data_IF_313755749254
#
_entry.id   IF_313755749254
#
_cell.length_a   1.000
_cell.length_b   1.000
_cell.length_c   1.000
_cell.angle_alpha   90.00
_cell.angle_beta   90.00
_cell.angle_gamma   90.00
#
_symmetry.space_group_name_H-M   'P 1'
#
loop_
_entity.id
_entity.type
_entity.pdbx_description
1 polymer ?
#
# COMPACT_ATOMS: atom_id res chain seq x y z
N UNK A 1 9.76 -4.56 11.82
CA UNK A 1 8.32 -4.45 10.79
C UNK A 1 9.41 -5.13 9.67
N UNK A 2 8.46 -6.61 8.88
CA UNK A 2 8.85 -7.22 7.95
C UNK A 2 8.37 -6.99 6.63
N UNK A 3 9.14 -7.02 5.60
CA UNK A 3 9.02 -6.44 4.24
C UNK A 3 9.30 -7.27 3.25
N UNK A 4 9.57 -8.63 3.89
CA UNK A 4 10.61 -9.57 2.48
C UNK A 4 11.96 -9.31 2.38
N UNK A 5 12.57 -8.19 2.27
CA UNK A 5 14.24 -8.04 2.62
C UNK A 5 15.05 -7.07 3.73
N UNK A 6 15.55 -7.16 3.61
CA UNK A 6 16.56 -6.42 5.23
C UNK A 6 16.92 -5.02 4.44
N UNK A 7 16.85 -4.56 3.59
CA UNK A 7 17.34 -3.83 2.95
C UNK A 7 16.48 -2.06 3.46
N UNK A 8 17.13 -1.10 4.37
CA UNK A 8 16.47 0.43 4.68
C UNK A 8 16.76 1.20 3.75
N UNK A 9 15.40 1.93 3.55
CA UNK A 9 15.64 2.90 2.74
C UNK A 9 15.09 2.89 1.11
N UNK A 10 14.98 1.65 1.15
CA UNK A 10 14.67 1.40 -0.61
C UNK A 10 13.43 0.56 -0.25
N UNK A 11 12.84 1.49 -1.85
CA UNK A 11 11.23 0.82 -2.06
C UNK A 11 11.10 -0.66 -2.36
N UNK A 12 10.05 -1.25 -2.05
CA UNK A 12 9.69 -2.34 -2.47
C UNK A 12 8.32 -2.51 -3.53
N UNK A 13 8.33 -3.91 -3.46
CA UNK A 13 7.39 -4.08 -4.40
C UNK A 13 5.78 -4.27 -4.25
N UNK A 14 5.29 -4.38 -2.50
CA UNK A 14 4.25 -4.41 -2.17
C UNK A 14 3.93 -3.33 -1.83
N UNK A 15 3.08 -2.47 -2.16
CA UNK A 15 2.76 -1.09 -2.19
C UNK A 15 2.11 -0.98 -0.88
N UNK A 16 1.46 -2.10 -0.02
CA UNK A 16 1.19 -1.99 1.14
C UNK A 16 2.19 -1.97 2.34
N UNK A 17 3.34 -2.37 2.27
CA UNK A 17 4.68 -1.98 2.69
C UNK A 17 5.23 -0.43 2.70
N UNK A 18 4.74 -0.27 1.08
CA UNK A 18 5.42 1.63 1.37
C UNK A 18 4.74 2.09 1.47
N UNK A 19 3.37 1.86 1.86
CA UNK A 19 2.34 2.96 2.54
C UNK A 19 2.17 2.27 3.64
N UNK A 20 2.90 1.60 4.44
CA UNK A 20 2.75 1.61 5.93
C UNK A 20 4.21 2.36 6.24
N UNK A 21 4.89 1.89 5.78
CA UNK A 21 6.46 2.62 5.86
C UNK A 21 6.46 4.04 5.74
N UNK A 22 5.80 5.02 4.96
CA UNK A 22 5.33 5.93 4.92
C UNK A 22 4.80 6.74 5.78
N UNK A 23 3.42 5.86 6.51
CA UNK A 23 3.17 6.52 7.82
C UNK A 23 4.34 6.67 8.54
N UNK A 24 4.80 5.59 8.69
CA UNK A 24 5.93 5.46 10.19
C UNK A 24 6.69 6.40 9.91
N UNK A 25 7.34 6.08 8.71
CA UNK A 25 8.17 7.46 8.69
C UNK A 25 7.44 9.14 8.53
N UNK A 26 6.62 9.54 7.70
CA UNK A 26 6.28 10.67 8.03
C UNK A 26 5.88 11.26 9.25
N UNK A 27 5.69 9.81 10.78
CA UNK A 27 5.18 10.24 11.88
C UNK A 27 6.47 10.43 12.58
N UNK A 28 7.54 10.53 12.03
CA UNK A 28 9.37 9.69 12.81
C UNK A 28 8.85 8.82 14.08
N UNK A 29 8.25 7.56 13.85
CA UNK A 29 7.92 6.34 14.49
C UNK A 29 9.04 5.45 14.28
N UNK A 30 10.53 4.80 15.40
CA UNK A 30 11.23 4.54 15.05
C UNK A 30 10.70 3.08 14.58
N UNK A 31 11.57 2.18 13.65
CA UNK A 31 11.58 1.03 13.65
C UNK A 31 12.24 0.22 12.65
N UNK A 32 12.44 -0.97 12.43
CA UNK A 32 13.45 -1.80 12.02
C UNK A 32 12.82 -2.62 11.18
N UNK A 33 13.81 -3.08 9.93
CA UNK A 33 13.15 -4.03 8.97
C UNK A 33 13.61 -4.80 8.86
N UNK A 34 12.89 -6.32 8.96
CA UNK A 34 13.48 -7.89 8.77
C UNK A 34 13.19 -7.80 7.51
N UNK A 35 13.65 -9.58 6.75
CA UNK A 35 12.80 -9.94 5.71
C UNK A 35 11.48 -10.23 6.20
N UNK A 36 11.69 -11.79 6.92
CA UNK A 36 10.52 -12.33 7.21
C UNK A 36 9.98 -13.36 6.06
N UNK A 37 8.89 -13.96 6.68
CA UNK A 37 8.03 -14.80 5.26
C UNK A 37 6.70 -14.50 5.27
N UNK A 38 5.76 -14.72 4.31
CA UNK A 38 4.42 -14.40 4.18
C UNK A 38 4.23 -16.13 4.91
N UNK A 39 4.16 -17.38 4.89
CA UNK A 39 4.35 -18.34 5.72
C UNK A 39 4.26 -18.18 6.86
N UNK A 40 5.04 -17.56 8.09
CA UNK A 40 5.08 -16.70 9.16
C UNK A 40 4.11 -15.87 9.46
N UNK A 41 3.67 -15.15 8.61
CA UNK A 41 2.94 -13.94 8.85
C UNK A 41 1.59 -14.25 9.12
N UNK A 42 1.17 -13.57 10.13
CA UNK A 42 -0.29 -13.35 10.73
C UNK A 42 -1.51 -13.67 9.86
N UNK A 43 -0.89 -13.19 9.03
CA UNK A 43 -2.15 -13.02 7.56
C UNK A 43 -1.48 -13.57 6.32
N UNK A 44 -0.80 -14.40 6.49
CA UNK A 44 0.49 -14.76 5.09
C UNK A 44 0.45 -13.83 4.08
N UNK A 45 0.62 -12.84 4.44
CA UNK A 45 0.69 -11.74 3.54
C UNK A 45 1.99 -10.17 4.17
N UNK A 46 2.54 -10.06 3.22
CA UNK A 46 3.27 -9.01 4.40
C UNK A 46 2.30 -7.29 3.76
N UNK A 47 2.69 -6.22 4.72
CA UNK A 47 3.44 -6.06 5.45
C UNK A 47 2.98 -6.55 7.08
N UNK A 48 4.16 -7.27 8.18
CA UNK A 48 3.08 -7.62 9.70
C UNK A 48 4.71 -6.65 10.33
N UNK A 49 4.48 -6.39 11.59
CA UNK A 49 4.71 -6.14 12.74
C UNK A 49 5.25 -6.97 14.10
N UNK A 50 5.66 -6.76 14.47
CA UNK A 50 6.34 -7.24 16.01
C UNK A 50 7.03 -5.90 16.59
N UNK A 51 5.94 -5.99 17.50
CA UNK A 51 6.07 -4.41 18.52
C UNK A 51 5.62 -5.05 19.79
N UNK A 52 6.54 -4.22 21.13
CA UNK A 52 5.94 -4.59 22.64
C UNK A 52 4.63 -3.61 23.03
N UNK A 53 3.54 -3.69 23.50
CA UNK A 53 3.04 -2.49 24.28
C UNK A 53 3.45 -2.37 25.12
N UNK A 54 3.51 -1.43 25.31
CA UNK A 54 3.76 -0.68 27.09
C UNK A 54 2.93 -1.12 28.34
N UNK A 55 2.36 -2.16 28.14
CA UNK A 55 1.26 -2.83 29.53
C UNK A 55 2.10 -3.83 29.88
N UNK A 56 3.37 -4.23 29.72
CA UNK A 56 3.85 -5.72 30.36
C UNK A 56 3.18 -6.92 29.82
N UNK A 57 2.62 -6.79 28.10
CA UNK A 57 2.23 -7.93 27.40
C UNK A 57 3.50 -8.09 26.80
N UNK A 58 3.11 -9.73 26.17
CA UNK A 58 4.59 -10.12 25.32
C UNK A 58 4.59 -9.30 23.99
N UNK A 59 5.52 -9.88 23.34
CA UNK A 59 5.61 -9.57 21.59
C UNK A 59 4.31 -9.87 20.80
N UNK A 60 3.74 -8.64 20.47
CA UNK A 60 2.56 -8.93 19.26
C UNK A 60 2.91 -8.94 18.08
N UNK A 61 2.66 -9.74 17.29
CA UNK A 61 2.44 -9.71 15.77
C UNK A 61 1.05 -9.39 15.23
N UNK A 62 1.20 -8.32 14.29
CA UNK A 62 -0.05 -8.05 13.29
C UNK A 62 0.40 -7.73 12.24
N UNK A 63 -0.17 -8.51 11.16
CA UNK A 63 -0.76 -8.11 10.07
C UNK A 63 -1.52 -7.05 9.33
N UNK A 64 -1.80 -6.72 7.88
CA UNK A 64 -1.93 -6.00 7.47
C UNK A 64 -1.98 -4.81 7.52
N UNK A 65 -1.44 -3.54 6.39
CA UNK A 65 -1.00 -1.99 6.57
C UNK A 65 -1.99 -1.10 7.38
N UNK A 66 -3.80 -1.61 7.44
CA UNK A 66 -4.63 -0.81 7.56
C UNK A 66 -4.93 -1.07 9.23
N UNK A 67 -4.72 -2.67 9.31
CA UNK A 67 -5.02 -2.82 10.90
C UNK A 67 -3.41 -2.61 12.06
N UNK A 68 -2.68 -2.22 10.98
CA UNK A 68 -1.35 -1.84 11.75
C UNK A 68 -1.63 -0.64 11.93
N UNK A 69 -2.04 0.13 10.89
CA UNK A 69 -2.51 2.05 10.66
C UNK A 69 -3.16 1.99 12.25
N UNK A 70 -4.42 1.32 11.89
CA UNK A 70 -5.44 1.81 12.88
C UNK A 70 -4.74 1.64 14.65
N UNK A 71 -4.37 0.14 14.64
CA UNK A 71 -3.95 0.38 16.12
C UNK A 71 -2.77 1.06 16.44
N UNK A 72 -1.76 1.13 15.81
CA UNK A 72 -1.30 2.30 16.25
C UNK A 72 -1.60 3.64 16.46
N UNK A 73 -2.52 4.31 15.67
CA UNK A 73 -3.29 5.61 15.83
C UNK A 73 -3.87 5.60 17.35
N UNK A 74 -4.36 4.49 17.54
CA UNK A 74 -5.48 3.82 18.54
C UNK A 74 -3.97 4.15 20.02
N UNK A 75 -2.99 3.59 19.82
CA UNK A 75 -1.67 3.44 20.73
C UNK A 75 -1.39 5.31 20.55
N UNK A 76 -2.14 6.06 19.99
CA UNK A 76 -1.03 7.60 20.00
C UNK A 76 0.42 7.54 19.53
N UNK A 77 0.65 6.40 18.63
CA UNK A 77 2.48 6.73 18.23
C UNK A 77 1.77 7.15 16.58
N UNK A 78 0.44 7.00 15.95
CA UNK A 78 0.40 7.18 14.83
C UNK A 78 -0.06 8.89 15.04
N UNK A 79 -0.34 9.57 13.81
CA UNK A 79 -1.30 10.63 13.99
C UNK A 79 -2.68 10.31 13.17
N UNK A 80 -4.43 10.30 13.52
CA UNK A 80 -5.25 10.12 13.18
C UNK A 80 -5.53 11.59 12.01
N UNK A 81 -5.36 10.81 10.38
CA UNK A 81 -5.51 11.70 9.45
C UNK A 81 -7.09 11.75 8.71
N UNK A 82 -8.28 10.69 9.57
CA UNK A 82 -9.20 10.86 8.96
C UNK A 82 -10.16 11.29 10.47
N UNK A 83 -9.91 11.51 11.77
CA UNK A 83 -10.83 11.50 12.79
C UNK A 83 -11.38 12.91 12.64
N UNK A 84 -10.46 13.96 11.71
CA UNK A 84 -11.06 15.33 11.79
C UNK A 84 -12.20 15.40 10.45
N UNK A 85 -12.41 14.41 9.78
CA UNK A 85 -13.20 14.35 8.10
C UNK A 85 -14.39 14.43 7.84
N UNK A 86 -15.04 15.63 7.87
CA UNK A 86 -16.56 15.06 8.01
C UNK A 86 -17.42 13.99 7.39
N UNK A 87 -18.09 13.48 7.68
CA UNK A 87 -18.50 11.93 7.10
C UNK A 87 -18.16 11.34 6.06
N UNK A 88 -18.94 12.87 4.94
CA UNK A 88 -18.82 12.96 3.54
C UNK A 88 -17.51 12.65 2.62
N UNK A 89 -16.65 13.41 3.62
CA UNK A 89 -14.92 13.06 3.11
C UNK A 89 -14.16 11.61 3.94
N UNK A 90 -15.00 11.01 5.16
CA UNK A 90 -14.63 10.10 5.47
C UNK A 90 -14.82 8.97 4.37
N UNK A 91 -15.87 8.93 3.93
CA UNK A 91 -16.26 8.52 2.66
C UNK A 91 -15.27 8.37 1.25
N UNK A 92 -15.39 9.64 0.84
CA UNK A 92 -13.87 9.68 -0.13
C UNK A 92 -12.75 8.99 0.55
N UNK A 93 -12.25 9.60 1.52
CA UNK A 93 -10.92 8.31 1.41
C UNK A 93 -10.42 7.27 1.59
N UNK A 94 -12.37 6.63 1.97
CA UNK A 94 -12.20 4.92 2.37
C UNK A 94 -12.48 4.40 0.63
N UNK A 95 -13.15 5.16 -0.60
CA UNK A 95 -13.84 5.02 -1.68
C UNK A 95 -12.55 5.37 -2.40
N UNK A 96 -11.52 6.55 -1.95
CA UNK A 96 -10.27 6.39 -3.03
C UNK A 96 -9.26 5.44 -2.53
N UNK A 97 -8.64 5.33 -1.45
CA UNK A 97 -8.30 3.91 -0.65
C UNK A 97 -8.62 2.78 -1.57
N UNK A 98 -9.53 2.09 -1.15
CA UNK A 98 -10.43 0.93 -2.38
C UNK A 98 -10.25 0.89 -3.62
N UNK A 99 -10.36 1.85 -4.32
CA UNK A 99 -9.93 2.11 -5.83
C UNK A 99 -8.76 2.04 -6.18
N UNK A 100 -7.37 2.57 -5.06
CA UNK A 100 -6.48 2.15 -5.28
C UNK A 100 -5.76 0.89 -5.27
N UNK A 101 -6.43 0.31 -3.59
CA UNK A 101 -5.83 -0.65 -3.41
C UNK A 101 -6.35 -2.12 -3.77
N UNK A 102 -7.65 -2.15 -4.02
CA UNK A 102 -8.86 -3.74 -4.33
C UNK A 102 -8.58 -3.24 -6.15
N UNK A 103 -8.75 -1.75 -6.38
CA UNK A 103 -8.61 -2.04 -8.00
C UNK A 103 -7.34 -1.87 -9.09
N UNK A 104 -7.10 -0.45 -8.71
CA UNK A 104 -5.66 -0.54 -9.33
C UNK A 104 -4.48 -1.16 -9.32
N UNK A 105 -4.56 -1.72 -7.83
CA UNK A 105 -3.29 -2.35 -7.23
C UNK A 105 -3.32 -3.76 -8.45
N UNK A 106 -4.79 -4.64 -8.37
CA UNK A 106 -4.65 -5.82 -9.06
C UNK A 106 -4.22 -5.82 -10.60
N UNK A 107 -4.78 -4.66 -11.14
CA UNK A 107 -4.15 -4.23 -12.51
C UNK A 107 -2.40 -4.13 -12.84
N UNK A 108 -2.01 -3.95 -11.60
CA UNK A 108 -0.41 -3.61 -11.69
C UNK A 108 0.10 -5.11 -11.36
N UNK A 109 -0.62 -6.01 -10.77
CA UNK A 109 -0.13 -7.38 -10.45
C UNK A 109 0.26 -8.71 -11.66
N UNK A 110 1.28 -8.77 -11.90
CA UNK A 110 1.57 -9.42 -12.91
C UNK A 110 2.89 -8.89 -13.72
N UNK A 111 2.76 -8.12 -13.83
CA UNK A 111 3.81 -6.88 -14.48
C UNK A 111 4.96 -7.21 -13.77
N UNK A 112 6.24 -7.81 -14.67
CA UNK A 112 7.61 -8.25 -14.23
C UNK A 112 7.34 -9.36 -13.43
N UNK A 113 6.16 -9.72 -13.17
CA UNK A 113 6.48 -11.65 -12.01
C UNK A 113 7.50 -12.13 -12.61
N UNK A 114 8.49 -12.58 -13.63
CA UNK A 114 9.60 -13.28 -14.00
C UNK A 114 10.82 -12.29 -12.93
N UNK A 115 10.71 -10.63 -13.42
CA UNK A 115 11.94 -10.10 -12.81
C UNK A 115 11.92 -10.16 -10.97
N UNK A 116 10.90 -10.10 -10.82
CA UNK A 116 10.07 -9.96 -9.04
C UNK A 116 10.60 -11.68 -8.41
N UNK A 117 10.22 -12.71 -9.60
CA UNK A 117 10.68 -14.22 -9.27
C UNK A 117 11.73 -14.19 -8.60
N UNK A 118 12.63 -13.66 -9.67
CA UNK A 118 14.24 -14.13 -9.51
C UNK A 118 15.00 -13.77 -8.27
N UNK A 119 14.67 -12.24 -8.05
CA UNK A 119 15.08 -11.61 -6.87
C UNK A 119 14.64 -12.00 -5.90
N UNK A 120 12.88 -12.60 -5.63
CA UNK A 120 12.45 -13.24 -4.39
C UNK A 120 12.91 -14.59 -4.00
N UNK A 121 12.80 -14.97 -4.94
CA UNK A 121 13.39 -16.66 -5.09
C UNK A 121 15.10 -16.59 -5.31
N UNK A 122 15.78 -16.01 -5.25
CA UNK A 122 17.28 -15.88 -5.59
C UNK A 122 18.09 -16.83 -4.34
N UNK A 123 17.33 -16.83 -2.93
CA UNK A 123 18.22 -17.80 -2.27
C UNK A 123 17.77 -19.44 -2.62
N UNK A 124 16.55 -19.79 -2.90
CA UNK A 124 16.58 -21.04 -3.65
C UNK A 124 17.20 -21.31 -5.28
N UNK A 125 17.77 -22.56 -4.97
CA UNK A 125 18.87 -23.42 -6.28
C UNK A 125 17.90 -23.39 -7.30
N UNK A 126 18.36 -23.41 -8.48
CA UNK A 126 18.41 -24.12 -9.92
C UNK A 126 18.06 -25.51 -9.45
N UNK A 127 16.90 -26.37 -10.18
CA UNK A 127 15.92 -26.06 -11.08
C UNK A 127 14.76 -25.70 -10.09
N UNK A 128 14.45 -25.86 -8.80
CA UNK A 128 13.55 -25.52 -7.37
C UNK A 128 12.93 -24.71 -7.87
N UNK A 129 14.02 -23.42 -8.01
CA UNK A 129 13.44 -22.09 -7.76
C UNK A 129 12.54 -21.66 -9.13
N UNK A 130 12.61 -22.42 -10.22
CA UNK A 130 11.34 -22.38 -11.34
C UNK A 130 10.47 -22.83 -11.33
N UNK A 131 10.31 -24.41 -10.51
CA UNK A 131 9.46 -25.08 -10.35
C UNK A 131 8.43 -24.26 -8.93
N UNK A 132 8.81 -23.80 -7.62
CA UNK A 132 8.31 -23.17 -7.10
C UNK A 132 7.59 -22.35 -7.42
N UNK A 133 8.28 -21.31 -9.05
CA UNK A 133 7.78 -20.13 -9.50
C UNK A 133 6.90 -19.89 -9.63
N UNK A 134 6.99 -21.52 -11.13
CA UNK A 134 5.14 -21.53 -11.25
C UNK A 134 4.40 -21.81 -10.87
N UNK A 135 4.87 -22.52 -9.38
CA UNK A 135 3.32 -22.64 -8.69
C UNK A 135 3.18 -21.63 -8.17
N UNK A 136 3.35 -20.64 -7.18
CA UNK A 136 3.23 -19.27 -7.69
C UNK A 136 2.54 -18.41 -8.44
N UNK A 137 3.31 -18.80 -9.55
CA UNK A 137 2.28 -17.90 -10.97
C UNK A 137 1.04 -18.44 -11.10
N UNK A 138 1.19 -20.01 -10.84
CA UNK A 138 -0.36 -20.60 -11.20
C UNK A 138 -1.32 -19.86 -10.10
N UNK A 139 -0.90 -20.22 -8.65
CA UNK A 139 -1.77 -19.47 -7.30
C UNK A 139 -1.86 -18.15 -7.85
N UNK A 140 -1.34 -17.01 -8.44
CA UNK A 140 -1.36 -15.66 -8.84
C UNK A 140 -2.45 -15.62 -9.64
N UNK A 141 -2.31 -16.20 -10.79
CA UNK A 141 -3.12 -16.17 -12.02
C UNK A 141 -4.71 -17.06 -11.30
N UNK A 142 -5.19 -18.00 -10.59
CA UNK A 142 -6.19 -18.13 -9.85
C UNK A 142 -6.71 -17.21 -9.39
N UNK A 143 -5.95 -16.40 -8.22
CA UNK A 143 -6.59 -15.30 -7.53
C UNK A 143 -6.93 -14.40 -8.50
N UNK A 144 -6.29 -14.05 -9.66
CA UNK A 144 -6.76 -12.79 -10.60
C UNK A 144 -7.80 -12.93 -11.18
N UNK A 145 -7.95 -14.38 -11.52
CA UNK A 145 -9.06 -14.84 -12.14
C UNK A 145 -10.55 -14.96 -11.38
N UNK A 146 -10.23 -15.31 -10.13
CA UNK A 146 -11.34 -15.39 -9.11
C UNK A 146 -11.64 -13.89 -8.77
N UNK A 147 -10.33 -13.01 -8.48
CA UNK A 147 -11.29 -11.51 -8.34
C UNK A 147 -11.73 -11.17 -10.09
N UNK A 148 -10.86 -11.29 -10.92
CA UNK A 148 -12.04 -10.88 -11.99
C UNK A 148 -10.92 -9.79 -12.99
N UNK A 149 -9.95 -9.21 -12.60
CA UNK A 149 -8.85 -8.99 -13.60
C UNK A 149 -8.58 -9.79 -14.38
N UNK A 150 -8.06 -11.14 -15.05
CA UNK A 150 -7.71 -11.97 -15.84
C UNK A 150 -9.08 -12.63 -16.50
N UNK A 151 -9.93 -11.57 -16.25
CA UNK A 151 -11.77 -12.29 -17.25
C UNK A 151 -11.59 -11.03 -18.35
N UNK A 152 -10.62 -9.60 -17.89
CA UNK A 152 -10.16 -8.78 -18.80
C UNK A 152 -9.23 -8.81 -20.09
N UNK A 153 -9.01 -8.09 -21.17
CA UNK A 153 -8.28 -7.94 -21.95
C UNK A 153 -7.21 -6.90 -20.91
N UNK A 154 -5.98 -6.92 -22.24
CA UNK A 154 -4.82 -5.71 -21.68
C UNK A 154 -5.37 -4.45 -22.24
N UNK A 155 -5.81 -4.20 -23.02
CA UNK A 155 -6.94 -3.31 -23.60
C UNK A 155 -8.03 -2.63 -22.93
N UNK A 156 -8.55 -3.37 -22.04
CA UNK A 156 -9.97 -3.16 -20.83
C UNK A 156 -8.65 -3.50 -19.75
N UNK A 157 -8.21 -3.48 -19.30
CA UNK A 157 -6.79 -3.11 -18.48
C UNK A 157 -6.52 -1.58 -18.27
N UNK A 158 -5.92 -1.61 -19.43
CA UNK A 158 -4.97 -0.24 -19.73
C UNK A 158 -5.92 0.95 -19.34
N UNK A 159 -7.39 1.06 -20.54
CA UNK A 159 -8.80 1.32 -20.27
C UNK A 159 -8.83 2.07 -18.52
N UNK A 160 -9.32 0.76 -18.09
CA UNK A 160 -9.57 0.99 -16.93
C UNK A 160 -8.79 1.60 -15.86
N UNK A 161 -7.14 1.65 -16.32
CA UNK A 161 -6.19 2.27 -15.33
C UNK A 161 -6.06 3.85 -15.66
N UNK A 162 -6.47 4.43 -17.06
CA UNK A 162 -6.38 5.14 -17.51
C UNK A 162 -7.40 5.96 -16.81
N UNK A 163 -8.73 5.54 -16.68
CA UNK A 163 -9.86 6.61 -15.96
C UNK A 163 -9.61 6.63 -14.61
N UNK A 164 -9.01 5.49 -14.02
CA UNK A 164 -8.85 5.53 -12.65
C UNK A 164 -7.63 6.89 -12.48
N UNK A 165 -6.60 6.64 -13.23
CA UNK A 165 -5.70 7.62 -12.73
C UNK A 165 -6.26 9.68 -13.26
N UNK A 166 -7.16 9.60 -14.51
CA UNK A 166 -7.69 10.34 -14.79
C UNK A 166 -8.70 11.33 -14.04
N UNK A 167 -10.06 10.13 -13.24
CA UNK A 167 -10.14 10.43 -12.25
C UNK A 167 -9.59 11.30 -10.74
N UNK A 168 -8.64 10.74 -10.68
CA UNK A 168 -7.90 11.47 -9.26
C UNK A 168 -7.22 12.43 -9.45
N UNK A 169 -6.91 12.63 -11.06
CA UNK A 169 -6.26 13.62 -11.77
C UNK A 169 -7.34 15.18 -11.47
N UNK A 170 -8.33 14.78 -11.88
CA UNK A 170 -9.60 15.55 -11.87
C UNK A 170 -9.56 15.94 -10.60
N UNK A 171 -10.04 14.91 -9.60
CA UNK A 171 -10.03 15.54 -8.19
C UNK A 171 -8.90 16.33 -7.54
N UNK A 172 -7.67 16.19 -7.85
CA UNK A 172 -6.69 16.92 -7.37
C UNK A 172 -6.98 18.28 -7.85
N UNK A 173 -7.10 18.37 -9.19
CA UNK A 173 -6.97 19.66 -10.21
C UNK A 173 -8.31 20.35 -9.42
N UNK A 174 -9.37 19.74 -9.08
CA UNK A 174 -10.18 20.32 -8.13
C UNK A 174 -9.75 21.09 -7.15
N UNK A 175 -9.30 20.12 -6.03
CA UNK A 175 -8.92 20.50 -4.86
C UNK A 175 -7.94 21.61 -4.77
N UNK A 176 -7.22 21.49 -5.91
CA UNK A 176 -6.00 22.46 -5.91
C UNK A 176 -6.66 23.58 -6.39
N UNK A 177 -7.42 23.76 -7.30
CA UNK A 177 -7.98 25.30 -7.68
C UNK A 177 -8.94 25.72 -6.92
N UNK A 178 -9.87 24.89 -5.72
CA UNK A 178 -10.22 25.21 -4.89
C UNK A 178 -9.47 26.26 -3.27
N UNK A 179 -8.38 25.50 -3.33
CA UNK A 179 -7.57 26.37 -2.21
C UNK A 179 -6.69 27.32 -2.61
N UNK A 180 -6.67 27.59 -4.14
CA UNK A 180 -5.90 28.84 -4.73
C UNK A 180 -7.01 29.65 -3.88
N UNK A 181 -8.22 28.94 -4.91
CA UNK A 181 -9.41 30.79 -4.50
C UNK A 181 -9.73 30.93 -3.18
N UNK A 182 -9.48 30.23 -2.52
CA UNK A 182 -9.81 30.54 -0.99
C UNK A 182 -8.68 31.22 -0.06
N UNK A 183 -7.45 31.40 -1.09
CA UNK A 183 -6.05 32.14 0.07
C UNK A 183 -5.75 33.03 -1.15
N UNK A 184 -6.22 34.10 -2.11
CA UNK A 184 -5.59 34.71 -3.09
C UNK A 184 -4.79 35.27 -2.58
N UNK A 185 -3.02 35.03 -2.72
CA UNK A 185 -2.10 36.17 -2.29
C UNK A 185 -1.34 34.60 -1.34
N UNK A 186 -1.59 33.85 -1.03
CA UNK A 186 -0.46 33.01 -0.20
C UNK A 186 0.01 32.33 -1.53
N UNK A 187 1.48 31.95 -1.59
CA UNK A 187 1.71 31.38 -2.27
C UNK A 187 1.92 30.07 -2.46
N UNK A 188 0.61 29.14 -2.88
CA UNK A 188 0.39 27.66 -2.80
C UNK A 188 1.54 27.61 -3.76
N UNK A 189 2.70 27.57 -3.34
CA UNK A 189 3.86 27.03 -4.31
C UNK A 189 3.39 26.07 -5.40
N UNK A 190 3.98 25.87 -6.39
CA UNK A 190 3.45 24.79 -7.47
C UNK A 190 3.90 23.72 -6.71
N UNK A 191 5.14 23.57 -5.98
CA UNK A 191 5.58 22.54 -5.61
C UNK A 191 5.34 22.14 -4.07
N UNK A 192 4.04 22.66 -3.00
CA UNK A 192 3.74 22.63 -2.05
C UNK A 192 2.84 21.13 -1.87
N UNK A 193 3.06 19.73 -0.71
CA UNK A 193 2.06 18.87 -0.97
C UNK A 193 0.80 19.75 -0.18
N UNK A 194 -0.27 19.35 -0.68
CA UNK A 194 -1.83 19.81 -0.68
C UNK A 194 -2.40 18.46 -0.04
N UNK A 195 -3.58 18.59 1.08
CA UNK A 195 -4.65 17.34 1.40
C UNK A 195 -5.32 17.40 0.73
N UNK A 196 -5.75 16.28 -0.37
CA UNK A 196 -6.29 16.10 -1.44
C UNK A 196 -8.10 16.14 -0.86
N UNK A 197 -8.20 15.39 0.73
CA UNK A 197 -9.56 14.97 1.15
C UNK A 197 -10.09 16.22 1.73
N UNK A 198 -9.59 17.69 1.99
CA UNK A 198 -10.00 18.64 2.41
C UNK A 198 -9.70 18.83 4.05
N UNK A 199 -8.64 20.07 4.12
CA UNK A 199 -8.23 20.02 5.28
C UNK A 199 -8.45 21.87 5.56
#
# INVERSE_FOLDING_TARGET
MYRGWTGQGTHVWSPFVVKLEARLRFANVPYTTGAGSPRAAPKGKFPYVEFQPQKGEGVVEMGDSTLISKHFVEQGALPDLVGRLSPEDRARDLATRALLEEKLCFYHVGYNYFVMRDHALSPIPWPTRVLVGQLVYRNHKAMLYGQGTLRLSEEEIGASKREIWDSINAVLVAVRSSQAAASPGSLTSKTRPFWFLGG
#
